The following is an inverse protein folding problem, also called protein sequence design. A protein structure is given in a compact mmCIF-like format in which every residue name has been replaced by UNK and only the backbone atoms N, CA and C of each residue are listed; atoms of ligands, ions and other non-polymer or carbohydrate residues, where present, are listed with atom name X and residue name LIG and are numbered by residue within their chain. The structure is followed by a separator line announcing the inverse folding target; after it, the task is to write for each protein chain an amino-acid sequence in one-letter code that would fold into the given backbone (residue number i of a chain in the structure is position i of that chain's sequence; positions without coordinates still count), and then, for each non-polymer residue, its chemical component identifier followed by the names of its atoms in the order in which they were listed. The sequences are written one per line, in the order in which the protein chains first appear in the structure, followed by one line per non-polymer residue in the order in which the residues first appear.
data_IF_057586722179
#
_entry.id   IF_057586722179
#
_cell.length_a   1.000
_cell.length_b   1.000
_cell.length_c   1.000
_cell.angle_alpha   90.00
_cell.angle_beta   90.00
_cell.angle_gamma   90.00
#
_symmetry.space_group_name_H-M   'P 1'
#
loop_
_entity.id
_entity.type
_entity.pdbx_description
1 polymer ?
#
# COMPACT_ATOMS: atom_id res chain seq x y z
N UNK A 1 -14.61 -21.61 12.03
CA UNK A 1 -13.23 -21.58 11.77
C UNK A 1 -12.51 -22.18 12.89
N UNK A 2 -12.23 -23.17 12.52
CA UNK A 2 -10.90 -24.00 13.58
C UNK A 2 -9.62 -23.44 13.79
N UNK A 3 -9.29 -22.08 15.09
CA UNK A 3 -7.64 -22.19 15.12
C UNK A 3 -6.96 -23.13 15.42
N UNK A 4 -6.15 -23.37 14.51
CA UNK A 4 -5.10 -25.02 15.03
C UNK A 4 -4.44 -24.41 16.17
N UNK A 5 -4.57 -25.18 17.18
CA UNK A 5 -4.03 -25.13 18.97
C UNK A 5 -2.54 -24.81 18.79
N UNK A 6 -1.78 -24.44 19.66
CA UNK A 6 -0.37 -24.00 19.65
C UNK A 6 0.33 -25.04 19.41
N UNK A 7 0.11 -26.38 19.85
CA UNK A 7 1.45 -27.54 19.49
C UNK A 7 0.69 -27.74 18.36
N UNK A 8 -0.26 -27.75 17.18
CA UNK A 8 -0.49 -28.32 15.67
C UNK A 8 0.47 -27.46 14.87
N UNK A 9 0.53 -26.01 15.51
CA UNK A 9 1.03 -25.24 14.82
C UNK A 9 2.25 -25.08 14.82
N UNK A 10 2.93 -25.56 16.13
CA UNK A 10 4.34 -26.02 16.45
C UNK A 10 4.90 -27.60 16.08
N UNK A 11 4.01 -28.40 15.77
CA UNK A 11 4.43 -29.86 14.40
C UNK A 11 4.45 -29.05 13.20
N UNK A 12 3.19 -28.73 12.72
CA UNK A 12 3.27 -28.18 11.95
C UNK A 12 4.44 -27.47 10.80
N UNK A 13 5.46 -26.71 12.10
CA UNK A 13 6.61 -25.64 11.96
C UNK A 13 7.81 -26.90 11.50
N UNK A 14 7.67 -27.80 12.62
CA UNK A 14 8.25 -29.05 12.46
C UNK A 14 8.29 -30.18 11.54
N UNK A 15 7.16 -30.35 10.80
CA UNK A 15 7.48 -30.60 9.85
C UNK A 15 7.40 -30.43 8.52
N UNK A 16 7.50 -28.55 8.21
CA UNK A 16 7.30 -28.07 6.93
C UNK A 16 9.13 -27.09 6.94
N UNK A 17 9.73 -28.11 7.94
CA UNK A 17 11.55 -27.67 7.39
C UNK A 17 11.34 -28.22 6.07
N UNK A 18 11.22 -29.69 5.77
CA UNK A 18 11.40 -29.97 4.49
C UNK A 18 10.57 -30.45 3.55
N UNK A 19 9.43 -30.12 3.14
CA UNK A 19 8.22 -30.96 2.63
C UNK A 19 8.22 -31.23 1.38
N UNK A 20 7.86 -31.79 1.05
CA UNK A 20 7.83 -32.41 -0.26
C UNK A 20 6.64 -31.77 -1.40
N UNK A 21 6.65 -31.34 -2.04
CA UNK A 21 5.35 -30.75 -2.86
C UNK A 21 4.21 -31.64 -2.96
N UNK A 22 3.61 -32.73 -2.75
CA UNK A 22 2.92 -33.69 -2.46
C UNK A 22 2.34 -33.73 -1.43
N UNK A 23 2.80 -33.30 -0.47
CA UNK A 23 2.32 -33.26 1.03
C UNK A 23 1.76 -32.17 0.96
N UNK A 24 2.18 -30.49 0.17
CA UNK A 24 1.99 -29.52 0.01
C UNK A 24 0.88 -29.48 -0.86
N UNK A 25 0.34 -29.97 -1.52
CA UNK A 25 -0.87 -30.32 -2.20
C UNK A 25 -1.79 -31.06 -1.51
N UNK A 26 -1.28 -32.03 -0.45
CA UNK A 26 -2.31 -32.52 0.26
C UNK A 26 -3.07 -31.82 1.12
N UNK A 27 -2.06 -31.07 1.66
CA UNK A 27 -2.86 -29.80 2.49
C UNK A 27 -3.84 -28.85 2.21
N UNK A 28 -3.52 -28.00 0.65
CA UNK A 28 -4.48 -27.85 -0.07
C UNK A 28 -5.38 -28.28 -0.10
N UNK A 29 -5.77 -29.64 -0.90
CA UNK A 29 -6.97 -30.56 -1.02
C UNK A 29 -7.41 -30.54 0.18
N UNK A 30 -6.64 -31.10 1.23
CA UNK A 30 -7.61 -31.00 2.99
C UNK A 30 -8.54 -29.60 3.09
N UNK A 31 -8.60 -28.56 2.30
CA UNK A 31 -8.93 -27.14 2.63
C UNK A 31 -7.77 -25.87 3.61
N UNK A 32 -6.51 -26.25 3.68
CA UNK A 32 -5.77 -25.09 4.27
C UNK A 32 -5.98 -24.00 3.13
N UNK A 33 -6.24 -22.84 3.18
CA UNK A 33 -6.30 -21.66 2.66
C UNK A 33 -4.83 -21.61 2.23
N UNK A 34 -4.52 -21.20 0.71
CA UNK A 34 -3.27 -20.78 0.08
C UNK A 34 -2.22 -20.36 1.26
N UNK A 35 -2.97 -19.03 1.31
CA UNK A 35 -2.35 -18.09 2.24
C UNK A 35 -2.10 -18.19 3.84
N UNK A 36 -2.68 -19.07 4.40
CA UNK A 36 -2.15 -19.48 5.63
C UNK A 36 -0.80 -20.74 5.15
N UNK A 37 -0.79 -21.43 4.52
CA UNK A 37 0.48 -21.89 3.66
C UNK A 37 1.27 -21.05 3.58
N UNK A 38 1.41 -20.16 2.62
CA UNK A 38 2.61 -18.40 2.63
C UNK A 38 2.83 -18.25 3.52
N UNK A 39 1.66 -17.71 5.02
CA UNK A 39 2.36 -17.04 6.00
C UNK A 39 2.96 -18.09 7.20
N UNK A 40 2.93 -19.79 7.00
CA UNK A 40 3.61 -20.61 7.46
C UNK A 40 4.60 -20.68 6.93
N UNK A 41 4.94 -20.69 5.45
CA UNK A 41 6.61 -21.04 5.04
C UNK A 41 7.31 -19.48 5.34
N UNK A 42 6.30 -18.89 5.30
CA UNK A 42 7.27 -16.99 5.97
C UNK A 42 7.90 -17.63 7.14
N UNK A 43 7.13 -18.41 8.16
CA UNK A 43 7.71 -18.39 9.66
C UNK A 43 8.90 -20.01 9.81
N UNK A 44 8.61 -20.67 8.94
CA UNK A 44 9.52 -21.90 8.66
C UNK A 44 10.64 -21.79 7.68
N UNK A 45 10.66 -21.02 7.36
CA UNK A 45 12.08 -19.80 6.22
C UNK A 45 11.37 -20.85 5.21
N UNK A 46 10.88 -21.91 4.38
CA UNK A 46 10.27 -22.70 3.67
C UNK A 46 10.06 -22.17 2.46
N UNK A 47 11.14 -22.10 1.33
CA UNK A 47 10.71 -21.41 0.41
C UNK A 47 10.03 -22.41 -0.74
N UNK A 48 9.59 -24.13 -0.77
CA UNK A 48 8.65 -24.63 -1.46
C UNK A 48 7.64 -24.18 -1.13
N UNK A 49 7.32 -24.10 -0.03
CA UNK A 49 6.23 -23.81 0.39
C UNK A 49 5.39 -22.44 0.45
N UNK A 50 6.21 -21.31 0.04
CA UNK A 50 6.02 -19.93 -0.56
C UNK A 50 5.85 -19.83 -1.71
N UNK A 51 6.66 -20.74 -3.02
CA UNK A 51 6.80 -20.68 -3.89
C UNK A 51 5.22 -21.47 -4.56
N UNK A 52 4.87 -22.64 -3.49
CA UNK A 52 4.22 -23.42 -4.04
C UNK A 52 2.79 -22.66 -3.67
N UNK A 53 2.73 -22.11 -2.55
CA UNK A 53 1.29 -21.42 -2.04
C UNK A 53 1.12 -20.05 -3.16
N UNK A 54 2.04 -19.45 -3.95
CA UNK A 54 2.04 -18.47 -4.80
C UNK A 54 1.48 -18.91 -6.01
N UNK A 55 1.93 -20.12 -6.25
CA UNK A 55 0.89 -20.71 -7.53
C UNK A 55 -0.07 -20.83 -7.07
N UNK A 56 -0.51 -21.40 -6.18
CA UNK A 56 -1.93 -21.70 -5.76
C UNK A 56 -2.97 -20.51 -5.94
N UNK A 57 -2.39 -18.93 -5.92
CA UNK A 57 -3.01 -18.15 -5.91
C UNK A 57 -3.07 -17.20 -4.58
N UNK A 58 -2.25 -17.61 -3.62
CA UNK A 58 -2.04 -16.70 -1.85
C UNK A 58 -1.48 -15.30 -2.54
N UNK A 59 -2.80 -14.51 -1.81
CA UNK A 59 -2.14 -13.29 -1.97
C UNK A 59 -0.98 -12.82 -0.95
N UNK A 60 0.20 -12.29 -1.97
CA UNK A 60 1.39 -12.18 -1.33
C UNK A 60 1.39 -11.02 0.15
N UNK A 61 0.45 -9.88 -0.17
CA UNK A 61 0.07 -8.81 0.79
C UNK A 61 -0.36 -9.19 1.47
N UNK A 62 -1.28 -10.35 1.62
CA UNK A 62 -2.54 -10.47 1.96
C UNK A 62 -2.25 -10.06 4.19
N UNK A 63 -3.25 -9.95 4.84
CA UNK A 63 -3.04 -9.92 6.24
C UNK A 63 -3.61 -10.64 7.25
N UNK A 64 -3.20 -11.36 7.94
CA UNK A 64 -3.47 -12.09 8.81
C UNK A 64 -4.52 -11.77 9.78
N UNK A 65 -5.38 -12.58 10.59
CA UNK A 65 -6.45 -11.73 11.87
C UNK A 65 -5.28 -10.83 12.99
N UNK A 66 -3.89 -10.40 12.46
CA UNK A 66 -3.37 -9.54 13.31
C UNK A 66 -3.15 -8.09 12.28
N UNK A 67 -3.34 -7.91 11.21
CA UNK A 67 -2.76 -7.63 9.94
C UNK A 67 -1.60 -7.52 9.64
N UNK A 68 -1.04 -8.77 10.00
CA UNK A 68 0.18 -8.82 9.37
C UNK A 68 0.69 -9.50 8.17
N UNK A 69 1.46 -9.02 7.46
CA UNK A 69 1.97 -9.97 6.13
C UNK A 69 3.17 -10.76 6.11
N UNK A 70 2.70 -11.63 5.34
CA UNK A 70 4.02 -12.80 5.08
C UNK A 70 5.56 -12.31 5.19
N UNK A 71 5.93 -11.01 4.95
CA UNK A 71 7.00 -10.33 5.11
C UNK A 71 7.63 -9.84 6.47
N UNK A 72 6.36 -9.32 7.15
CA UNK A 72 6.44 -9.29 8.71
C UNK A 72 6.59 -10.37 9.27
N UNK A 73 6.45 -11.31 8.75
CA UNK A 73 6.72 -12.15 9.45
C UNK A 73 7.99 -13.40 9.25
N UNK A 74 8.16 -13.02 8.62
CA UNK A 74 9.55 -13.59 7.66
C UNK A 74 10.53 -12.42 8.41
N UNK A 75 10.62 -11.45 8.59
CA UNK A 75 11.07 -10.28 9.14
C UNK A 75 11.49 -10.62 10.57
N UNK A 76 10.60 -10.65 11.55
CA UNK A 76 10.47 -11.13 13.29
C UNK A 76 11.36 -12.32 13.33
N UNK A 77 11.07 -13.71 12.56
CA UNK A 77 11.78 -14.04 12.63
C UNK A 77 13.45 -14.35 11.84
N UNK A 78 13.63 -13.46 11.35
CA UNK A 78 15.18 -13.40 10.82
C UNK A 78 15.13 -14.47 9.73
N UNK A 79 14.13 -14.78 9.05
CA UNK A 79 14.45 -15.75 7.50
C UNK A 79 14.92 -14.88 6.62
N UNK A 80 15.95 -14.45 6.04
CA UNK A 80 16.42 -14.07 4.86
C UNK A 80 16.52 -15.02 4.04
N UNK A 81 16.35 -15.84 3.47
CA UNK A 81 16.07 -16.73 2.13
C UNK A 81 14.78 -16.35 1.63
N UNK A 82 13.52 -16.65 2.95
CA UNK A 82 12.28 -16.42 2.53
C UNK A 82 11.73 -14.64 2.32
N UNK A 83 12.31 -13.69 3.27
CA UNK A 83 12.58 -12.56 3.22
C UNK A 83 13.01 -12.08 1.62
N UNK A 84 13.82 -12.48 0.97
CA UNK A 84 14.19 -12.99 -0.57
C UNK A 84 13.71 -13.43 -1.80
N UNK A 85 12.91 -14.59 -1.11
CA UNK A 85 11.71 -14.62 -1.68
C UNK A 85 10.74 -14.15 -1.84
N UNK A 86 9.89 -13.24 -0.99
CA UNK A 86 9.03 -12.72 -1.30
C UNK A 86 9.08 -11.65 -1.56
N UNK A 87 10.66 -10.85 -1.64
CA UNK A 87 10.70 -9.36 -2.25
C UNK A 87 10.98 -9.61 -3.62
N UNK A 88 11.70 -10.89 -3.97
CA UNK A 88 11.37 -11.55 -5.57
C UNK A 88 9.98 -11.40 -6.33
N UNK A 89 9.21 -12.16 -5.67
CA UNK A 89 7.69 -11.93 -5.78
C UNK A 89 6.76 -10.24 -5.54
N UNK A 90 7.33 -9.60 -5.29
CA UNK A 90 7.49 -7.91 -5.15
C UNK A 90 6.16 -8.14 -3.91
N UNK A 91 6.75 -8.44 -2.66
CA UNK A 91 6.16 -8.02 -1.41
C UNK A 91 6.21 -6.74 -1.00
N UNK A 92 5.52 -6.10 -0.53
CA UNK A 92 5.38 -4.87 -0.01
C UNK A 92 6.25 -5.01 1.23
N UNK A 93 7.42 -4.20 1.36
CA UNK A 93 7.91 -3.84 2.49
C UNK A 93 7.10 -3.32 3.71
N UNK A 94 5.88 -2.31 3.50
CA UNK A 94 5.70 -0.54 3.89
C UNK A 94 4.26 -0.98 4.57
N UNK A 95 3.22 -2.63 4.25
CA UNK A 95 2.11 -2.54 5.22
C UNK A 95 2.11 -2.47 6.35
N UNK A 96 1.17 -1.85 7.17
CA UNK A 96 1.64 -1.94 8.57
C UNK A 96 0.27 -2.63 9.55
N UNK A 97 1.26 -3.27 10.62
CA UNK A 97 0.40 -3.99 11.26
C UNK A 97 -0.94 -3.16 11.92
N UNK A 98 -1.83 -3.53 12.78
CA UNK A 98 -3.02 -2.81 13.65
C UNK A 98 -2.34 -1.82 14.56
N UNK A 99 -0.61 -2.87 15.10
CA UNK A 99 0.02 -1.46 15.79
C UNK A 99 1.02 -0.89 15.32
N UNK A 100 0.94 -0.87 13.89
CA UNK A 100 1.46 0.32 13.15
C UNK A 100 2.82 -0.33 12.89
N UNK A 101 3.49 -1.26 13.20
CA UNK A 101 4.59 -2.38 12.97
C UNK A 101 4.78 -2.33 11.49
N UNK A 102 5.62 -1.99 10.79
CA UNK A 102 6.53 -2.73 9.05
C UNK A 102 7.14 -3.33 9.66
N UNK A 103 7.08 -4.17 8.12
CA UNK A 103 8.48 -5.20 8.34
C UNK A 103 9.97 -4.42 8.64
N UNK A 104 10.10 -3.40 7.78
CA UNK A 104 10.97 -2.33 8.14
C UNK A 104 11.27 -2.38 10.10
N UNK A 105 10.37 -1.58 10.25
CA UNK A 105 10.41 -1.48 12.19
C UNK A 105 10.73 -3.06 12.70
N UNK A 106 10.24 -4.07 12.33
CA UNK A 106 10.39 -5.55 13.33
C UNK A 106 11.86 -5.66 12.28
N UNK A 107 12.37 -5.62 11.35
CA UNK A 107 13.59 -6.02 11.38
C UNK A 107 14.66 -5.02 11.91
N UNK A 108 14.16 -3.65 12.14
CA UNK A 108 14.70 -2.68 12.87
C UNK A 108 15.29 -3.21 14.75
N UNK A 109 13.60 -3.68 14.81
CA UNK A 109 13.55 -3.89 16.36
C UNK A 109 14.74 -5.16 16.57
N UNK A 110 14.26 -6.11 15.91
CA UNK A 110 15.17 -7.19 16.14
C UNK A 110 16.60 -7.28 15.81
N UNK A 111 17.27 -5.99 15.49
CA UNK A 111 18.81 -5.41 14.94
C UNK A 111 18.95 -6.50 13.97
N UNK A 112 18.10 -6.51 13.21
CA UNK A 112 18.38 -7.29 11.85
C UNK A 112 19.20 -6.11 10.64
N UNK A 113 20.55 -5.71 11.22
CA UNK A 113 20.84 -4.72 9.63
C UNK A 113 21.20 -4.96 8.11
N UNK A 114 21.13 -6.83 8.33
CA UNK A 114 21.05 -7.05 6.70
C UNK A 114 19.95 -6.75 6.07
N UNK A 115 19.05 -7.25 6.94
CA UNK A 115 17.37 -7.15 6.43
C UNK A 115 17.42 -5.85 5.83
N UNK A 116 17.46 -4.89 6.90
CA UNK A 116 17.27 -3.14 7.09
C UNK A 116 17.78 -2.73 5.55
N UNK A 117 19.28 -3.08 5.61
CA UNK A 117 19.84 -2.89 4.39
C UNK A 117 19.74 -3.12 3.28
N UNK A 118 18.60 -4.32 2.62
CA UNK A 118 17.95 -4.61 1.93
C UNK A 118 17.12 -4.00 1.77
N UNK A 119 16.02 -3.49 2.80
CA UNK A 119 14.55 -3.27 2.25
C UNK A 119 14.99 -1.83 2.22
N UNK A 120 16.32 -0.89 2.48
CA UNK A 120 16.20 0.16 2.36
C UNK A 120 16.70 0.67 1.06
N UNK A 121 17.73 -0.42 0.44
CA UNK A 121 18.47 -0.79 -1.09
C UNK A 121 16.46 -0.69 -2.43
N UNK A 122 15.96 -1.42 -1.63
CA UNK A 122 14.79 -2.35 -2.40
C UNK A 122 13.94 -0.54 -1.97
N UNK A 123 13.50 -0.07 -0.69
CA UNK A 123 13.44 1.16 -0.65
C UNK A 123 13.68 2.53 -2.09
N UNK A 124 14.91 2.70 -1.80
CA UNK A 124 15.49 3.64 -2.80
C UNK A 124 15.39 3.30 -4.22
N UNK A 125 15.37 2.05 -4.57
CA UNK A 125 15.43 2.14 -5.84
C UNK A 125 13.84 2.39 -6.39
N UNK A 126 12.46 1.83 -5.46
CA UNK A 126 11.45 2.25 -5.54
C UNK A 126 10.95 4.16 -5.65
N UNK A 127 11.82 4.91 -4.44
CA UNK A 127 12.04 6.18 -4.31
C UNK A 127 12.65 6.58 -5.45
N UNK A 128 13.52 6.15 -6.31
CA UNK A 128 14.18 6.51 -7.72
C UNK A 128 13.33 6.46 -9.03
N UNK A 129 12.14 5.58 -9.42
CA UNK A 129 11.98 5.39 -9.75
C UNK A 129 10.27 6.33 -9.80
N UNK A 130 10.16 6.94 -8.78
CA UNK A 130 9.00 7.58 -8.51
C UNK A 130 9.18 9.02 -8.81
N UNK A 131 10.88 9.30 -7.89
CA UNK A 131 11.41 10.37 -8.39
C UNK A 131 11.31 10.89 -9.94
N UNK A 132 11.80 9.96 -10.66
CA UNK A 132 11.58 10.47 -11.97
C UNK A 132 10.32 10.69 -12.69
N UNK A 133 9.71 9.91 -12.49
CA UNK A 133 8.06 10.32 -12.48
C UNK A 133 7.63 11.88 -11.57
N UNK A 134 7.96 11.95 -10.47
CA UNK A 134 7.77 13.49 -10.22
C UNK A 134 8.29 14.69 -10.77
N UNK A 135 9.97 14.15 -11.53
CA UNK A 135 10.17 15.03 -12.07
C UNK A 135 9.83 15.05 -13.17
N UNK A 136 9.24 14.51 -14.25
CA UNK A 136 8.08 14.19 -15.43
C UNK A 136 7.15 15.55 -15.12
N UNK A 137 6.14 14.82 -14.08
CA UNK A 137 5.49 15.85 -13.26
C UNK A 137 5.32 17.48 -13.21
N UNK A 138 6.52 17.63 -12.17
CA UNK A 138 6.86 18.90 -12.50
C UNK A 138 7.12 19.64 -14.12
N UNK A 139 7.77 19.08 -14.87
CA UNK A 139 8.02 19.55 -16.35
C UNK A 139 6.44 19.34 -17.09
N UNK A 140 5.89 18.66 -16.62
CA UNK A 140 4.62 18.73 -17.52
C UNK A 140 3.46 19.87 -16.81
N UNK A 141 3.35 19.88 -15.59
CA UNK A 141 2.55 21.07 -15.16
C UNK A 141 3.42 22.35 -15.47
N UNK A 142 4.54 22.70 -15.41
CA UNK A 142 4.91 24.03 -16.23
C UNK A 142 5.25 24.58 -17.34
N UNK A 143 5.01 23.44 -18.19
CA UNK A 143 4.68 23.26 -19.83
C UNK A 143 3.11 23.78 -20.18
N UNK A 144 2.50 23.53 -19.39
CA UNK A 144 0.99 23.59 -19.38
C UNK A 144 0.50 25.01 -18.69
N UNK A 145 1.27 25.45 -17.55
CA UNK A 145 1.37 26.66 -16.96
C UNK A 145 1.49 27.90 -18.34
N UNK A 146 2.54 27.45 -18.70
CA UNK A 146 2.68 28.64 -19.73
C UNK A 146 1.71 28.78 -21.28
N UNK A 147 0.76 27.66 -20.94
CA UNK A 147 -0.37 28.00 -22.10
C UNK A 147 -1.66 28.72 -21.59
N UNK A 148 -2.25 29.10 -22.10
CA UNK A 148 -3.84 30.07 -22.06
C UNK A 148 -5.06 29.02 -21.51
N UNK A 149 -5.48 29.43 -20.21
CA UNK A 149 -6.48 28.27 -19.82
C UNK A 149 -7.56 27.16 -20.93
N UNK A 150 -7.56 27.62 -21.44
CA UNK A 150 -8.58 27.63 -22.75
C UNK A 150 -7.92 25.92 -23.34
N UNK A 151 -6.69 26.46 -23.76
CA UNK A 151 -5.76 25.66 -24.53
C UNK A 151 -4.99 24.29 -23.71
N UNK A 152 -5.68 24.04 -21.88
CA UNK A 152 -4.78 23.25 -21.19
C UNK A 152 -4.90 22.44 -21.57
N UNK A 153 -4.27 20.95 -21.60
CA UNK A 153 -4.64 19.75 -21.50
C UNK A 153 -4.75 19.23 -20.02
N UNK A 154 -6.14 19.20 -19.68
CA UNK A 154 -6.45 18.66 -18.23
C UNK A 154 -6.27 17.18 -18.48
N UNK A 155 -6.33 16.12 -19.38
CA UNK A 155 -5.99 14.78 -19.79
C UNK A 155 -4.84 14.84 -18.98
N UNK A 156 -4.06 15.55 -19.46
CA UNK A 156 -2.30 15.60 -19.04
C UNK A 156 -2.04 15.62 -18.24
N UNK A 157 -2.87 16.57 -17.59
CA UNK A 157 -2.45 16.86 -15.97
C UNK A 157 -2.97 16.15 -15.12
N UNK A 158 -4.49 15.74 -15.60
CA UNK A 158 -4.72 14.61 -14.78
C UNK A 158 -4.52 13.03 -14.82
N UNK A 159 -3.63 12.39 -16.00
CA UNK A 159 -2.75 11.15 -16.11
C UNK A 159 -1.64 11.51 -15.05
N UNK A 160 -0.84 12.79 -15.15
CA UNK A 160 0.06 13.04 -14.16
C UNK A 160 -0.05 13.11 -12.86
N UNK A 161 -1.29 13.78 -12.39
CA UNK A 161 -1.62 13.07 -10.82
C UNK A 161 -2.61 12.36 -10.89
N UNK A 162 -2.26 11.70 -11.13
CA UNK A 162 -3.58 9.89 -11.03
C UNK A 162 -3.01 8.93 -11.21
N UNK A 163 -1.75 8.54 -11.83
CA UNK A 163 -0.96 7.76 -11.86
C UNK A 163 -0.04 7.85 -10.87
N UNK A 164 0.18 8.79 -10.01
CA UNK A 164 0.84 9.00 -8.46
C UNK A 164 0.18 8.56 -7.27
N UNK A 165 -0.49 8.00 -7.20
CA UNK A 165 -1.49 7.71 -5.96
C UNK A 165 0.07 6.85 -5.04
N UNK A 166 0.93 6.93 -5.55
CA UNK A 166 2.36 6.28 -4.99
C UNK A 166 3.17 7.59 -4.64
N UNK A 167 3.23 8.85 -4.45
CA UNK A 167 3.35 9.63 -3.79
C UNK A 167 3.60 9.73 -2.24
N UNK A 168 2.66 9.20 -2.04
CA UNK A 168 3.15 8.88 -0.40
C UNK A 168 4.79 8.95 0.01
N UNK A 169 5.65 8.38 -0.93
CA UNK A 169 6.68 7.69 -0.61
C UNK A 169 7.96 8.63 -0.50
N UNK A 170 7.68 9.40 -1.56
CA UNK A 170 8.64 11.07 -1.62
C UNK A 170 8.27 11.86 -1.11
N UNK A 171 7.25 12.17 0.01
CA UNK A 171 6.18 12.84 1.01
C UNK A 171 7.35 12.83 2.32
N UNK A 172 7.95 11.50 2.08
CA UNK A 172 8.68 11.20 3.76
C UNK A 172 10.10 11.82 3.75
N UNK A 173 10.74 11.79 2.69
CA UNK A 173 12.11 12.71 2.23
C UNK A 173 12.01 13.74 1.93
N UNK A 174 11.23 14.42 1.09
CA UNK A 174 11.22 15.56 0.87
C UNK A 174 9.47 16.09 0.55
N UNK A 175 8.89 16.52 2.67
CA UNK A 175 7.82 17.09 2.19
C UNK A 175 7.49 18.49 1.79
N UNK A 176 8.05 19.06 1.78
CA UNK A 176 8.35 20.56 1.10
C UNK A 176 8.25 20.64 -0.20
N UNK A 177 9.08 19.66 -0.96
CA UNK A 177 9.17 19.65 -2.12
C UNK A 177 7.57 19.22 -2.86
N UNK A 178 7.15 18.24 -2.41
CA UNK A 178 6.19 17.73 -2.78
C UNK A 178 5.07 18.57 -2.57
N UNK A 179 4.87 18.72 -1.35
CA UNK A 179 3.68 19.92 -1.33
C UNK A 179 3.74 20.88 -1.72
N UNK A 180 4.96 21.57 -1.62
CA UNK A 180 4.91 22.93 -3.06
C UNK A 180 4.39 22.18 -4.43
N UNK A 181 4.64 21.20 -5.03
CA UNK A 181 4.36 20.93 -5.84
C UNK A 181 3.13 20.33 -6.28
N UNK A 182 2.32 19.96 -5.41
CA UNK A 182 0.74 19.92 -5.87
C UNK A 182 0.17 20.62 -4.80
N UNK A 183 0.73 21.48 -4.57
CA UNK A 183 -0.30 23.13 -4.10
C UNK A 183 0.16 24.25 -5.33
N UNK A 184 1.08 23.71 -5.91
CA UNK A 184 1.37 24.63 -7.51
C UNK A 184 0.05 23.46 -8.71
N UNK A 185 0.19 22.48 -8.61
CA UNK A 185 -1.44 21.46 -9.40
C UNK A 185 -2.78 22.08 -8.71
N UNK A 186 -2.66 22.13 -7.84
CA UNK A 186 -3.87 22.61 -7.18
C UNK A 186 -4.38 24.14 -7.81
N UNK A 187 -3.46 24.87 -7.61
CA UNK A 187 -3.71 26.76 -8.26
C UNK A 187 -3.95 26.24 -9.94
N UNK A 188 -2.98 25.69 -10.60
CA UNK A 188 -3.27 25.72 -11.87
C UNK A 188 -4.42 24.79 -11.75
N UNK A 189 -5.28 23.85 -11.90
CA UNK A 189 -6.25 23.18 -11.99
C UNK A 189 -6.84 22.34 -10.76
N UNK A 190 -7.75 22.81 -10.08
CA UNK A 190 -8.20 22.44 -8.78
C UNK A 190 -9.04 21.07 -9.10
N UNK A 191 -9.71 20.91 -10.39
CA UNK A 191 -10.26 19.50 -10.46
C UNK A 191 -9.50 18.25 -10.73
N UNK A 192 -7.99 18.59 -10.48
CA UNK A 192 -7.20 17.48 -11.00
C UNK A 192 -6.12 17.81 -9.44
N UNK A 193 -5.81 18.77 -9.19
CA UNK A 193 -4.77 18.79 -8.27
C UNK A 193 -5.16 18.91 -6.92
N UNK A 194 -6.77 18.83 -6.36
CA UNK A 194 -7.38 18.94 -5.38
C UNK A 194 -7.13 17.56 -4.62
N UNK A 195 -7.50 16.57 -5.20
CA UNK A 195 -7.52 15.17 -4.50
C UNK A 195 -5.96 14.81 -3.79
N UNK A 196 -4.91 14.95 -4.56
CA UNK A 196 -3.79 14.32 -4.31
C UNK A 196 -2.86 15.77 -3.51
N UNK A 197 -3.67 16.73 -3.45
CA UNK A 197 -2.55 17.76 -2.27
C UNK A 197 -3.37 17.29 -1.07
N UNK A 198 -4.84 17.29 -1.37
CA UNK A 198 -5.54 16.50 0.39
C UNK A 198 -4.69 15.76 0.96
N UNK A 199 -4.44 14.76 0.44
CA UNK A 199 -3.78 13.44 0.41
C UNK A 199 -2.81 13.67 1.21
N UNK A 200 -1.94 14.54 0.86
CA UNK A 200 -0.04 15.12 0.87
C UNK A 200 -0.75 15.62 2.43
N UNK A 201 -1.61 17.10 2.08
CA UNK A 201 -2.15 17.39 3.48
C UNK A 201 -1.85 16.94 4.53
N UNK A 202 -3.03 15.64 4.60
CA UNK A 202 -3.52 14.80 5.43
C UNK A 202 -2.35 14.14 6.61
N UNK A 203 -1.46 13.63 5.44
CA UNK A 203 -0.26 13.11 6.22
C UNK A 203 0.90 13.80 6.38
N UNK A 204 0.87 15.39 6.00
CA UNK A 204 1.84 16.24 6.75
C UNK A 204 1.26 16.63 8.50
N UNK A 205 -0.01 16.16 8.51
CA UNK A 205 -0.67 16.90 9.96
C UNK A 205 -1.56 17.99 10.03
N UNK A 206 -1.58 18.82 8.40
CA UNK A 206 -2.69 19.33 7.98
C UNK A 206 -3.56 18.99 7.62
N UNK A 207 -4.16 18.43 8.49
CA UNK A 207 -5.95 17.84 8.33
C UNK A 207 -6.89 18.72 8.16
N UNK A 208 -7.26 19.84 8.83
CA UNK A 208 -8.01 20.41 8.61
C UNK A 208 -8.21 21.23 7.20
N UNK A 209 -7.05 21.61 6.71
CA UNK A 209 -7.12 21.99 5.23
C UNK A 209 -7.19 20.55 4.20
N UNK A 210 -6.59 19.66 4.68
CA UNK A 210 -7.34 18.79 4.34
C UNK A 210 -8.29 18.20 3.72
N UNK A 211 -8.93 18.61 4.53
CA UNK A 211 -10.85 18.55 4.93
C UNK A 211 -11.57 19.33 4.23
N UNK A 212 -11.14 20.73 4.34
CA UNK A 212 -11.49 21.49 3.72
C UNK A 212 -11.40 21.50 2.23
N UNK A 213 -10.66 21.03 1.26
CA UNK A 213 -10.63 20.75 0.17
C UNK A 213 -11.17 19.39 -0.27
N UNK A 214 -11.70 18.26 0.45
CA UNK A 214 -12.08 17.48 0.67
C UNK A 214 -13.68 17.74 0.52
N UNK A 215 -14.18 18.98 1.28
CA UNK A 215 -15.47 19.15 1.13
C UNK A 215 -15.57 20.04 -0.22
N UNK A 216 -14.86 20.72 -0.41
CA UNK A 216 -15.02 21.20 -1.62
C UNK A 216 -14.64 20.27 -2.89
N UNK A 217 -13.96 19.24 -3.41
CA UNK A 217 -14.51 18.00 -4.30
C UNK A 217 -16.17 17.95 -3.82
N UNK A 218 -16.27 17.46 -3.18
CA UNK A 218 -17.51 16.85 -2.94
C UNK A 218 -18.81 18.36 -2.99
N UNK A 219 -18.45 19.15 -2.94
CA UNK A 219 -19.92 20.73 -2.47
C UNK A 219 -19.77 20.79 -4.56
N UNK A 220 -18.17 20.56 -5.45
CA UNK A 220 -18.23 21.16 -6.91
C UNK A 220 -18.59 19.76 -7.23
N UNK A 221 -18.94 18.33 -7.03
CA UNK A 221 -19.22 17.01 -7.39
C UNK A 221 -17.98 16.86 -8.91
N UNK A 222 -17.36 17.40 -8.32
CA UNK A 222 -15.95 16.44 -8.86
C UNK A 222 -15.96 15.01 -8.97
N UNK A 223 -16.61 14.39 -10.25
CA UNK A 223 -16.58 13.21 -10.18
C UNK A 223 -15.78 11.90 -10.55
N UNK A 224 -14.56 12.97 -11.05
CA UNK A 224 -13.28 11.78 -11.15
C UNK A 224 -12.30 11.77 -9.92
N UNK A 225 -12.84 11.34 -9.09
CA UNK A 225 -12.02 10.29 -7.67
C UNK A 225 -13.28 9.62 -6.72
N UNK A 226 -12.71 8.18 -7.88
CA UNK A 226 -14.06 7.22 -7.06
C UNK A 226 -13.80 7.35 -5.27
N UNK A 227 -15.05 6.63 -4.89
CA UNK A 227 -14.78 6.72 -3.22
C UNK A 227 -13.83 5.38 -2.90
N UNK A 228 -13.85 4.48 -3.87
CA UNK A 228 -13.10 3.35 -3.43
C UNK A 228 -11.42 3.32 -3.23
N UNK A 229 -11.46 4.08 -4.32
CA UNK A 229 -9.74 4.76 -4.78
C UNK A 229 -9.54 5.72 -3.19
N UNK A 230 -10.49 6.28 -2.46
CA UNK A 230 -10.15 7.65 -1.21
C UNK A 230 -10.30 6.53 -0.12
N UNK A 231 -10.90 5.12 -0.11
CA UNK A 231 -10.86 4.33 1.01
C UNK A 231 -9.78 3.10 1.51
N UNK A 232 -9.95 2.64 0.09
CA UNK A 232 -8.86 1.20 -0.33
C UNK A 232 -7.15 1.95 0.24
N UNK A 233 -7.00 2.95 -0.79
CA UNK A 233 -5.50 3.46 -0.67
C UNK A 233 -4.92 3.49 0.80
N UNK A 234 -5.47 4.08 2.05
CA UNK A 234 -5.39 4.45 2.92
C UNK A 234 -4.68 5.89 3.21
N UNK A 235 -4.67 6.11 2.22
CA UNK A 235 -4.13 8.02 2.14
C UNK A 235 -4.90 8.78 3.34
N UNK A 236 -5.80 8.03 4.01
CA UNK A 236 -6.63 9.30 4.37
C UNK A 236 -6.85 8.49 5.66
N UNK A 237 -6.29 7.77 6.41
CA UNK A 237 -6.26 7.00 7.82
C UNK A 237 -6.16 7.83 8.75
N UNK A 238 -5.21 8.88 8.80
CA UNK A 238 -5.11 9.71 10.02
C UNK A 238 -6.29 10.39 10.20
N UNK A 239 -7.23 10.77 9.04
CA UNK A 239 -8.38 11.31 9.25
C UNK A 239 -9.60 10.71 9.28
N UNK A 240 -9.67 8.95 9.55
CA UNK A 240 -10.88 8.59 9.81
C UNK A 240 -11.39 8.63 11.58
N UNK A 241 -10.27 9.07 12.56
CA UNK A 241 -11.06 9.43 13.42
C UNK A 241 -11.81 10.65 13.76
N UNK A 242 -11.71 11.59 12.82
CA UNK A 242 -12.03 12.78 12.68
C UNK A 242 -13.71 12.91 12.51
N UNK A 243 -14.83 13.45 13.30
CA UNK A 243 -16.12 13.12 13.01
C UNK A 243 -16.32 13.97 11.42
N UNK A 244 -15.31 15.16 11.39
CA UNK A 244 -15.59 15.63 9.90
C UNK A 244 -15.63 15.22 8.88
N UNK A 245 -14.57 13.83 8.83
CA UNK A 245 -14.11 13.05 7.91
C UNK A 245 -15.45 12.09 7.58
N UNK A 246 -16.15 11.76 8.77
CA UNK A 246 -17.04 10.44 8.84
C UNK A 246 -18.00 11.06 8.31
N UNK A 247 -18.62 12.48 8.08
CA UNK A 247 -19.78 13.19 7.53
C UNK A 247 -19.39 13.50 6.49
N UNK A 248 -18.20 13.68 5.70
CA UNK A 248 -17.61 13.93 4.41
C UNK A 248 -17.83 12.28 3.70
N UNK A 249 -17.17 11.03 3.78
CA UNK A 249 -17.74 10.29 3.68
C UNK A 249 -19.03 9.49 3.77
N UNK A 250 -19.82 9.96 4.97
CA UNK A 250 -21.54 9.76 4.59
C UNK A 250 -22.24 10.51 3.21
N UNK A 251 -21.87 11.58 2.97
CA UNK A 251 -22.09 12.86 1.68
C UNK A 251 -21.56 11.96 -0.01
N UNK A 252 -20.75 11.35 0.60
CA UNK A 252 -19.99 10.45 -0.92
C UNK A 252 -20.69 9.37 -1.80
N UNK A 253 -20.84 9.43 -2.89
CA UNK A 253 -21.76 8.64 -2.97
C UNK A 253 -20.98 7.11 -3.04
N UNK A 254 -21.81 6.21 -2.79
CA UNK A 254 -21.43 4.77 -2.91
C UNK A 254 -21.22 4.65 -4.37
N UNK A 255 -20.41 3.53 -4.78
CA UNK A 255 -19.97 3.03 -6.11
C UNK A 255 -21.54 2.60 -6.33
N UNK A 256 -22.19 2.95 -7.23
CA UNK A 256 -23.46 2.52 -8.35
C UNK A 256 -23.03 0.64 -8.27
N UNK A 257 -23.08 -0.24 -7.67
CA UNK A 257 -23.48 -1.77 -7.97
C UNK A 257 -21.99 -2.01 -9.32
N UNK A 258 -20.85 -3.06 -8.14
CA UNK A 258 -20.94 -4.31 -8.71
C UNK A 258 -22.46 -4.61 -8.48
N UNK A 259 -23.02 -5.14 -9.56
CA UNK A 259 -23.98 -6.14 -9.53
C UNK A 259 -23.36 -7.72 -9.12
N UNK A 260 -24.42 -8.27 -7.94
CA UNK A 260 -24.10 -9.44 -7.74
C UNK A 260 -25.25 -10.77 -8.46
N UNK A 261 -23.97 -10.59 -9.30
CA UNK A 261 -24.24 -12.00 -10.04
C UNK A 261 -24.33 -13.02 -9.50
N UNK A 262 -25.21 -13.59 -8.72
CA UNK A 262 -26.34 -14.44 -8.31
C UNK A 262 -27.47 -14.79 -8.76
#
# INVERSE_FOLDING_TARGET
MLSLTHEMKEEIRQVCMDMPGAEINRMIRRGISPFRLLILGSQTNSIPLIEQSLKEGAEINGRDQESWTPLMHASYYNHQEAIDCLLSHNALVHPRSDQGESAVYIAQKERNMKTVNLFNERLHMVRMKHAGILIEALKTIELERQKRPEARDRTALALSCIDRGYVWWIGEEYPQKVKKLFKKAYHLDPRVGAFPYASILASSGSHNEALDILEMIHKKKWTTIPREGMIESGLFVNLEGSDRWKRIMKRWPEPQGRSATA
#
